data_IF_644858324220
#
_entry.id   IF_644858324220
#
_cell.length_a   1.000
_cell.length_b   1.000
_cell.length_c   1.000
_cell.angle_alpha   90.00
_cell.angle_beta   90.00
_cell.angle_gamma   90.00
#
_symmetry.space_group_name_H-M   'P 1'
#
loop_
_entity.id
_entity.type
_entity.pdbx_description
1 polymer ?
#
# COMPACT_ATOMS: atom_id res chain seq x y z
N UNK A 1 -10.07 -5.84 -10.10
CA UNK A 1 -11.18 -5.29 -9.06
C UNK A 1 -12.06 -4.49 -9.35
N UNK A 2 -12.88 -4.38 -10.02
CA UNK A 2 -13.15 -3.35 -10.27
C UNK A 2 -14.53 -2.88 -9.60
N UNK A 3 -14.47 -1.89 -8.32
CA UNK A 3 -15.17 -1.73 -7.45
C UNK A 3 -15.56 -0.18 -7.78
N UNK A 4 -16.71 -0.54 -8.40
CA UNK A 4 -17.29 1.19 -8.38
C UNK A 4 -17.33 2.31 -7.15
N UNK A 5 -16.52 3.20 -7.06
CA UNK A 5 -16.22 4.17 -5.85
C UNK A 5 -17.57 5.28 -6.38
N UNK A 6 -18.03 5.70 -5.23
CA UNK A 6 -18.51 6.91 -4.90
C UNK A 6 -17.69 7.94 -5.72
N UNK A 7 -18.75 8.94 -6.13
CA UNK A 7 -18.56 10.13 -6.35
C UNK A 7 -17.31 10.84 -5.59
N UNK A 8 -17.23 11.04 -4.62
CA UNK A 8 -16.20 11.64 -3.17
C UNK A 8 -14.96 10.46 -3.05
N UNK A 9 -15.07 9.34 -3.61
CA UNK A 9 -13.81 8.48 -2.98
C UNK A 9 -13.36 8.79 -4.72
N UNK A 10 -14.18 8.63 -5.78
CA UNK A 10 -13.12 9.05 -7.09
C UNK A 10 -12.04 10.10 -6.88
N UNK A 11 -13.10 11.54 -6.38
CA UNK A 11 -12.61 12.36 -6.44
C UNK A 11 -10.64 12.46 -5.64
N UNK A 12 -11.12 11.86 -3.92
CA UNK A 12 -10.45 11.25 -2.95
C UNK A 12 -9.21 11.04 -3.99
N UNK A 13 -9.09 9.67 -4.79
CA UNK A 13 -8.44 9.11 -5.50
C UNK A 13 -7.18 9.95 -6.24
N UNK A 14 -8.28 10.72 -7.32
CA UNK A 14 -7.70 11.70 -8.05
C UNK A 14 -6.77 12.92 -7.72
N UNK A 15 -7.19 13.40 -6.67
CA UNK A 15 -6.90 13.93 -5.95
C UNK A 15 -4.92 13.68 -5.17
N UNK A 16 -5.38 12.33 -4.54
CA UNK A 16 -4.01 12.21 -4.04
C UNK A 16 -2.91 11.53 -5.21
N UNK A 17 -3.69 11.12 -6.02
CA UNK A 17 -2.76 11.06 -7.33
C UNK A 17 -2.02 12.34 -7.93
N UNK A 18 -2.55 13.06 -8.06
CA UNK A 18 -2.30 14.70 -8.52
C UNK A 18 -1.33 15.55 -7.50
N UNK A 19 -1.55 15.79 -5.74
CA UNK A 19 -0.79 16.00 -4.95
C UNK A 19 1.09 15.13 -5.35
N UNK A 20 0.89 14.02 -5.33
CA UNK A 20 2.00 13.10 -5.47
C UNK A 20 2.85 13.29 -6.51
N UNK A 21 1.97 13.57 -7.82
CA UNK A 21 2.66 13.26 -8.74
C UNK A 21 3.18 14.84 -9.47
N UNK A 22 2.46 15.75 -8.92
CA UNK A 22 3.00 17.08 -9.29
C UNK A 22 4.13 17.56 -8.39
N UNK A 23 4.52 17.39 -7.15
CA UNK A 23 5.86 17.24 -6.79
C UNK A 23 6.97 16.79 -7.78
N UNK A 24 7.49 17.71 -8.19
CA UNK A 24 8.31 17.29 -9.16
C UNK A 24 9.83 17.49 -8.41
N UNK A 25 10.09 17.29 -7.58
CA UNK A 25 11.58 17.08 -6.47
C UNK A 25 11.44 15.57 -6.79
N UNK A 26 10.57 14.21 -6.53
CA UNK A 26 10.67 13.11 -6.80
C UNK A 26 11.32 12.27 -8.37
N UNK A 27 12.01 12.63 -9.12
CA UNK A 27 12.14 12.51 -10.57
C UNK A 27 12.71 11.31 -10.44
N UNK A 28 13.70 10.75 -9.79
CA UNK A 28 13.75 9.46 -9.61
C UNK A 28 12.43 8.11 -8.92
N UNK A 29 11.63 8.63 -8.50
CA UNK A 29 10.29 7.95 -8.19
C UNK A 29 9.43 7.40 -9.10
N UNK A 30 9.09 6.04 -9.08
CA UNK A 30 7.95 5.77 -10.00
C UNK A 30 6.82 6.83 -9.89
N UNK A 31 5.86 7.28 -11.00
CA UNK A 31 4.43 7.90 -10.62
C UNK A 31 3.23 6.49 -9.77
N UNK A 32 2.94 7.11 -9.03
CA UNK A 32 2.33 6.74 -8.35
C UNK A 32 0.66 6.09 -9.20
N UNK A 33 0.16 5.18 -9.06
CA UNK A 33 -0.63 4.33 -9.61
C UNK A 33 -1.71 4.84 -9.08
N UNK A 34 -3.32 4.71 -9.89
CA UNK A 34 -4.51 3.93 -8.77
C UNK A 34 -4.78 2.98 -7.85
N UNK A 35 -4.05 2.15 -8.10
CA UNK A 35 -4.07 0.61 -7.71
C UNK A 35 -3.53 1.04 -6.37
N UNK A 36 -2.33 2.08 -6.26
CA UNK A 36 -1.36 2.09 -5.10
C UNK A 36 -2.35 3.52 -4.19
N UNK A 37 -2.66 4.01 -4.96
CA UNK A 37 -3.72 5.37 -4.20
C UNK A 37 -4.84 5.08 -3.75
N UNK A 38 -5.05 4.02 -3.99
CA UNK A 38 -6.53 2.98 -3.32
C UNK A 38 -6.07 2.55 -2.29
N UNK A 39 -4.60 1.60 -2.23
CA UNK A 39 -4.50 0.93 -0.69
C UNK A 39 -4.22 1.99 0.14
N UNK A 40 -3.59 3.09 -0.31
CA UNK A 40 -3.42 3.99 0.77
C UNK A 40 -4.46 4.45 1.60
N UNK A 41 -5.41 5.32 0.65
CA UNK A 41 -6.88 5.63 0.84
C UNK A 41 -7.70 4.98 1.65
N UNK A 42 -7.69 3.23 0.80
CA UNK A 42 -8.22 2.28 1.83
C UNK A 42 -8.17 2.38 3.38
N UNK A 43 -6.96 2.65 3.47
CA UNK A 43 -6.32 2.28 4.65
C UNK A 43 -6.59 3.52 5.95
N UNK A 44 -6.65 4.60 5.17
CA UNK A 44 -7.33 5.56 5.92
C UNK A 44 -8.51 5.94 5.60
N UNK A 45 -9.63 5.53 5.29
CA UNK A 45 -10.94 5.64 5.67
C UNK A 45 -11.56 7.07 4.10
N UNK A 46 -10.52 7.28 3.16
CA UNK A 46 -10.54 8.42 1.63
C UNK A 46 -10.41 9.16 2.60
N UNK A 47 -9.39 9.62 4.01
CA UNK A 47 -8.75 10.97 4.18
C UNK A 47 -7.37 10.81 3.29
N UNK A 48 -7.09 12.38 2.85
CA UNK A 48 -6.41 12.70 1.76
C UNK A 48 -5.36 12.58 2.99
N UNK A 49 -4.96 13.80 3.72
CA UNK A 49 -4.49 14.27 4.23
C UNK A 49 -3.53 12.88 4.75
N UNK A 50 -3.99 12.40 5.42
CA UNK A 50 -3.15 11.14 6.35
C UNK A 50 -3.43 10.40 5.08
N UNK A 51 -3.58 10.10 3.96
CA UNK A 51 -3.17 9.03 3.30
C UNK A 51 -1.66 9.11 2.49
N UNK A 52 -1.99 10.71 2.06
CA UNK A 52 -0.50 11.36 2.31
C UNK A 52 0.54 11.31 2.99
N UNK A 53 0.70 11.24 4.51
CA UNK A 53 0.99 11.70 5.13
C UNK A 53 2.19 9.49 5.86
N UNK A 54 0.49 8.78 5.34
CA UNK A 54 1.09 7.33 5.51
C UNK A 54 2.04 6.77 4.34
N UNK A 55 1.59 7.49 2.80
CA UNK A 55 2.45 7.24 1.62
C UNK A 55 3.93 7.41 2.04
N UNK A 56 4.06 8.89 2.50
CA UNK A 56 5.72 9.27 2.41
C UNK A 56 6.68 8.31 3.86
N UNK A 57 5.61 8.53 5.01
CA UNK A 57 6.09 7.57 5.94
C UNK A 57 6.86 6.32 5.23
N UNK A 58 5.83 5.98 4.93
CA UNK A 58 5.98 4.50 3.91
C UNK A 58 7.58 4.72 3.07
N UNK A 59 6.92 5.39 2.43
CA UNK A 59 8.38 5.69 0.94
C UNK A 59 9.93 5.55 1.75
N UNK A 60 9.72 6.69 3.40
CA UNK A 60 10.80 6.84 3.95
C UNK A 60 11.72 5.53 3.97
N UNK A 61 10.56 4.60 4.93
CA UNK A 61 11.38 3.62 5.09
C UNK A 61 12.06 2.33 4.36
N UNK A 62 11.27 2.73 3.35
CA UNK A 62 11.43 1.44 2.12
C UNK A 62 13.01 2.01 1.25
N UNK A 63 13.19 3.35 1.52
CA UNK A 63 14.08 4.19 0.94
C UNK A 63 15.21 3.60 1.97
N UNK A 64 14.79 3.83 3.11
CA UNK A 64 16.26 3.53 4.34
C UNK A 64 16.64 2.40 4.43
N UNK A 65 15.42 1.21 4.72
CA UNK A 65 15.67 -0.40 4.46
C UNK A 65 16.03 -1.11 3.29
N UNK A 66 15.87 0.02 1.78
CA UNK A 66 17.00 -0.47 1.21
C UNK A 66 15.66 -1.66 0.26
N UNK A 67 14.57 -1.36 0.33
CA UNK A 67 13.36 -2.42 -0.17
C UNK A 67 12.99 -1.69 -1.56
N UNK A 68 13.64 -0.59 -2.19
CA UNK A 68 13.42 -0.91 -3.49
C UNK A 68 14.56 -1.83 -4.49
N UNK A 69 13.57 -2.81 -5.16
CA UNK A 69 14.12 -3.63 -5.79
C UNK A 69 14.57 -4.72 -5.53
N UNK A 70 14.66 -5.55 -4.28
CA UNK A 70 14.98 -6.28 -3.74
C UNK A 70 14.53 -8.02 -4.55
N UNK A 71 15.73 -8.26 -4.27
CA UNK A 71 15.85 -9.57 -5.15
C UNK A 71 15.23 -10.71 -4.13
N UNK A 72 14.36 -10.80 -4.23
CA UNK A 72 13.92 -12.47 -3.33
C UNK A 72 14.77 -13.57 -4.02
N UNK A 73 15.13 -13.63 -4.99
CA UNK A 73 15.92 -15.14 -5.20
C UNK A 73 17.34 -14.86 -4.95
N UNK A 74 17.74 -13.84 -4.21
CA UNK A 74 19.33 -13.63 -3.62
C UNK A 74 19.24 -14.26 -2.45
N UNK A 75 20.56 -15.16 -1.86
CA UNK A 75 20.83 -14.73 -0.55
C UNK A 75 20.78 -13.36 0.04
N UNK A 76 20.79 -13.17 1.33
CA UNK A 76 20.29 -14.05 2.29
C UNK A 76 18.94 -14.70 2.43
N UNK A 77 17.59 -13.95 1.27
CA UNK A 77 16.60 -14.48 1.55
C UNK A 77 15.97 -15.56 0.71
N UNK A 78 16.95 -15.93 -0.07
CA UNK A 78 16.27 -16.86 -0.79
C UNK A 78 16.27 -18.28 0.46
N UNK A 79 17.45 -18.52 0.90
CA UNK A 79 18.19 -19.72 2.18
C UNK A 79 17.25 -19.16 3.31
N UNK A 80 16.45 -18.08 3.26
CA UNK A 80 15.73 -17.90 4.59
C UNK A 80 14.22 -17.97 3.92
N UNK A 81 14.06 -18.19 3.05
CA UNK A 81 12.50 -18.50 2.77
C UNK A 81 12.80 -19.88 2.34
N UNK A 82 13.49 -20.95 2.26
CA UNK A 82 13.82 -22.23 1.90
C UNK A 82 13.74 -23.31 2.99
N UNK A 83 13.78 -22.09 4.20
CA UNK A 83 13.31 -23.12 5.47
C UNK A 83 12.06 -23.11 6.14
N UNK A 84 11.16 -22.56 5.06
CA UNK A 84 9.82 -22.46 5.56
C UNK A 84 9.20 -21.90 6.63
N UNK A 85 10.22 -21.32 7.42
CA UNK A 85 9.45 -20.55 8.12
C UNK A 85 8.39 -19.10 7.86
N UNK A 86 8.62 -19.25 6.52
CA UNK A 86 7.34 -17.93 6.15
C UNK A 86 6.65 -18.34 5.36
N UNK A 87 5.29 -18.52 5.56
CA UNK A 87 4.26 -19.16 4.94
C UNK A 87 2.81 -18.30 4.60
N UNK A 88 2.45 -18.65 3.59
CA UNK A 88 1.34 -17.69 3.28
C UNK A 88 -0.20 -18.70 3.04
N UNK A 89 -0.87 -18.09 4.00
CA UNK A 89 -2.33 -19.16 3.98
C UNK A 89 -2.95 -18.61 3.01
N UNK A 90 -3.68 -20.21 2.43
CA UNK A 90 -4.26 -20.37 1.24
C UNK A 90 -5.71 -18.94 1.24
N UNK A 91 -6.30 -19.31 2.56
CA UNK A 91 -7.49 -19.43 2.70
C UNK A 91 -7.55 -17.81 3.77
N UNK A 92 -8.42 -16.94 3.18
CA UNK A 92 -8.33 -15.39 3.70
C UNK A 92 -9.24 -16.08 5.47
N UNK A 93 -8.96 -15.92 6.61
CA UNK A 93 -9.95 -16.17 7.66
C UNK A 93 -10.56 -14.96 7.90
N UNK A 94 -12.18 -15.53 7.91
CA UNK A 94 -13.54 -14.67 7.41
C UNK A 94 -13.37 -13.88 8.87
N UNK A 95 -13.27 -12.35 8.99
CA UNK A 95 -13.54 -11.85 10.41
C UNK A 95 -15.27 -12.11 10.68
N UNK A 96 -15.54 -12.64 11.87
CA UNK A 96 -16.38 -12.72 12.77
C UNK A 96 -16.53 -11.52 13.32
N UNK A 97 -17.58 -10.79 12.66
CA UNK A 97 -18.12 -9.81 13.43
C UNK A 97 -18.58 -10.20 14.59
N UNK A 98 -18.24 -9.08 15.56
CA UNK A 98 -18.69 -9.06 16.96
C UNK A 98 -20.05 -8.51 17.34
N UNK A 99 -21.11 -8.99 16.73
CA UNK A 99 -22.28 -9.11 16.91
C UNK A 99 -23.36 -9.43 17.65
N UNK A 100 -22.93 -10.30 18.61
CA UNK A 100 -24.01 -11.27 19.01
C UNK A 100 -23.12 -11.27 20.91
N UNK A 101 -22.96 -10.19 21.38
CA UNK A 101 -23.43 -10.32 22.70
C UNK A 101 -24.67 -9.26 23.51
N UNK A 102 -25.31 -10.29 23.93
CA UNK A 102 -26.87 -9.89 24.30
C UNK A 102 -27.30 -8.19 24.37
#
# INVERSE_FOLDING_TARGET
MDYDYSSDQSKAIKQFIDLLNSSSTQQAQRKVSSTTAIQYLFARKFDVPKAVALFEANNLIRQREGLFGFNTSADPLRTELETGKFTILVSRKKKISENNLQ
#
